data_IF_744313895862
#
_entry.id   IF_744313895862
#
_cell.length_a   1.000
_cell.length_b   1.000
_cell.length_c   1.000
_cell.angle_alpha   90.00
_cell.angle_beta   90.00
_cell.angle_gamma   90.00
#
_symmetry.space_group_name_H-M   'P 1'
#
loop_
_entity.id
_entity.type
_entity.pdbx_description
1 polymer ?
#
# COMPACT_ATOMS: atom_id res chain seq x y z
N UNK A 1 25.84 6.47 -10.84
CA UNK A 1 25.90 6.27 -9.46
C UNK A 1 24.85 7.26 -9.41
N UNK A 2 23.13 7.78 -9.00
CA UNK A 2 22.06 8.14 -8.64
C UNK A 2 21.50 7.75 -7.21
N UNK A 3 21.97 8.94 -6.54
CA UNK A 3 21.38 8.71 -5.26
C UNK A 3 20.03 9.25 -5.18
N UNK A 4 19.44 8.79 -3.95
CA UNK A 4 17.86 9.32 -4.08
C UNK A 4 17.53 9.65 -2.52
N UNK A 5 17.11 10.63 -2.21
CA UNK A 5 16.77 11.03 -1.34
C UNK A 5 15.20 10.93 -1.13
N UNK A 6 14.75 9.63 -0.37
CA UNK A 6 13.28 9.01 -0.33
C UNK A 6 12.63 10.08 0.15
N UNK A 7 13.22 11.19 1.22
CA UNK A 7 12.17 12.20 2.04
C UNK A 7 11.57 13.43 0.79
N UNK A 8 12.23 13.48 0.05
CA UNK A 8 11.61 14.41 -0.97
C UNK A 8 9.94 14.19 -1.39
N UNK A 9 9.94 13.31 -1.38
CA UNK A 9 8.48 12.65 -2.16
C UNK A 9 6.97 12.64 -0.90
N UNK A 10 6.56 13.23 -1.48
CA UNK A 10 5.06 13.58 -1.02
C UNK A 10 4.23 13.45 -2.19
N UNK A 11 4.14 13.26 -2.85
CA UNK A 11 3.09 12.55 -4.15
C UNK A 11 2.59 11.16 -3.64
N UNK A 12 1.57 10.43 -4.35
CA UNK A 12 1.03 9.18 -4.09
C UNK A 12 2.27 8.02 -4.53
N UNK A 13 2.63 8.89 -5.81
CA UNK A 13 3.01 7.41 -6.35
C UNK A 13 4.14 7.95 -7.13
N UNK A 14 5.77 7.92 -7.06
CA UNK A 14 6.98 8.35 -7.67
C UNK A 14 7.66 7.73 -8.44
N UNK A 15 8.04 7.45 -9.95
CA UNK A 15 9.22 6.27 -10.03
C UNK A 15 10.54 7.04 -10.30
N UNK A 16 11.37 6.21 -9.35
CA UNK A 16 12.90 6.46 -9.24
C UNK A 16 13.91 5.59 -9.83
N UNK A 17 13.37 4.70 -10.36
CA UNK A 17 14.06 3.89 -11.26
C UNK A 17 12.85 2.97 -12.44
N UNK A 18 13.26 2.83 -13.51
CA UNK A 18 12.69 1.95 -14.65
C UNK A 18 13.68 1.27 -15.37
N UNK A 19 13.36 -0.31 -15.40
CA UNK A 19 14.11 -0.99 -16.79
C UNK A 19 12.29 -1.89 -17.63
N UNK A 20 12.45 -1.09 -18.79
CA UNK A 20 11.25 -0.85 -19.25
C UNK A 20 10.76 -2.51 -19.79
N UNK A 21 11.78 -3.25 -19.81
CA UNK A 21 11.20 -4.48 -19.82
C UNK A 21 11.14 -5.74 -18.34
N UNK A 22 11.27 -5.23 -17.48
CA UNK A 22 11.06 -6.45 -16.53
C UNK A 22 10.95 -5.33 -15.27
N UNK A 23 11.49 -4.38 -14.57
CA UNK A 23 11.01 -4.16 -13.44
C UNK A 23 11.33 -2.18 -13.05
N UNK A 24 10.03 -1.78 -12.81
CA UNK A 24 10.31 -0.75 -11.70
C UNK A 24 10.13 -0.34 -10.55
N UNK A 25 10.61 0.64 -9.82
CA UNK A 25 10.68 0.88 -8.38
C UNK A 25 10.45 2.32 -8.31
N UNK A 26 9.72 2.56 -7.60
CA UNK A 26 8.96 3.74 -7.01
C UNK A 26 8.63 4.28 -5.42
N UNK A 27 9.09 5.59 -5.33
CA UNK A 27 8.93 5.66 -3.56
C UNK A 27 6.83 5.68 -3.27
N UNK A 28 5.89 5.23 -2.78
CA UNK A 28 4.77 5.30 -2.36
C UNK A 28 4.17 5.74 -1.42
N UNK A 29 3.27 6.80 -0.96
CA UNK A 29 3.02 7.39 -0.11
C UNK A 29 1.15 7.09 -0.15
N UNK A 30 0.92 6.22 0.55
CA UNK A 30 -0.51 6.27 1.12
C UNK A 30 -1.47 7.60 1.38
N UNK A 31 -2.60 7.73 0.53
CA UNK A 31 -3.12 8.90 0.45
C UNK A 31 -4.30 8.74 1.73
N UNK A 32 -4.52 7.56 1.67
CA UNK A 32 -5.46 7.36 2.96
C UNK A 32 -4.75 7.32 4.35
N UNK A 33 -5.96 8.12 5.52
CA UNK A 33 -5.33 8.25 6.78
C UNK A 33 -5.97 6.78 7.38
N UNK A 34 -6.79 6.34 7.06
CA UNK A 34 -7.35 5.12 7.76
C UNK A 34 -8.19 3.58 6.90
N UNK A 35 -8.27 3.10 7.47
CA UNK A 35 -8.93 2.10 7.02
C UNK A 35 -10.50 2.42 5.92
N UNK A 36 -11.31 3.10 6.61
CA UNK A 36 -12.54 3.52 6.18
C UNK A 36 -12.59 4.38 4.94
N UNK A 37 -11.12 5.18 5.02
CA UNK A 37 -10.97 5.90 3.73
C UNK A 37 -10.59 5.23 2.54
N UNK A 38 -10.42 3.81 2.71
CA UNK A 38 -10.42 3.04 1.44
C UNK A 38 -11.63 2.74 1.42
N UNK A 39 -11.70 3.04 -0.16
CA UNK A 39 -12.68 3.22 -1.23
C UNK A 39 -12.68 2.08 -2.18
N UNK A 40 -11.08 2.11 -2.26
CA UNK A 40 -10.62 1.15 -4.05
C UNK A 40 -9.94 -0.05 -3.58
N UNK A 41 -9.92 -1.05 -4.11
CA UNK A 41 -8.76 -2.19 -4.47
C UNK A 41 -8.27 -2.15 -5.58
N UNK A 42 -6.84 -1.86 -5.53
CA UNK A 42 -5.83 -2.41 -7.38
C UNK A 42 -5.41 -4.40 -7.12
N UNK A 43 -5.55 -4.79 -7.86
CA UNK A 43 -4.87 -5.73 -8.40
C UNK A 43 -4.46 -5.88 -9.42
N UNK A 44 -3.09 -6.48 -9.73
CA UNK A 44 -1.83 -6.50 -10.72
C UNK A 44 -2.05 -7.88 -11.06
N UNK A 45 -1.79 -7.85 -12.48
CA UNK A 45 -1.41 -9.25 -13.44
C UNK A 45 -0.24 -10.16 -12.80
N UNK A 46 0.36 -8.96 -12.00
CA UNK A 46 1.85 -9.60 -11.17
C UNK A 46 2.47 -8.84 -10.15
N UNK A 47 3.04 -10.03 -9.46
CA UNK A 47 3.70 -9.30 -7.83
C UNK A 47 4.06 -7.78 -7.79
N UNK A 48 4.01 -7.54 -6.48
CA UNK A 48 3.65 -6.52 -6.30
C UNK A 48 4.94 -6.25 -5.01
N UNK A 49 6.15 -6.17 -4.78
CA UNK A 49 6.88 -5.67 -3.59
C UNK A 49 6.57 -4.30 -2.57
N UNK A 50 6.55 -4.29 -1.46
CA UNK A 50 6.44 -3.20 -0.81
C UNK A 50 7.46 -3.26 0.23
N UNK A 51 8.38 -2.10 0.70
CA UNK A 51 9.59 -2.50 1.81
C UNK A 51 8.97 -1.16 2.79
N UNK A 52 9.06 -1.19 3.97
CA UNK A 52 8.88 0.12 4.67
C UNK A 52 10.32 0.96 4.47
N UNK A 53 10.40 1.97 4.26
CA UNK A 53 11.19 2.74 4.53
C UNK A 53 11.50 3.81 5.93
N UNK A 54 10.41 4.06 6.31
CA UNK A 54 9.92 4.91 7.40
C UNK A 54 8.76 5.43 7.73
N UNK A 55 8.26 5.37 8.90
CA UNK A 55 7.02 5.91 9.16
C UNK A 55 6.23 4.96 9.57
N UNK A 56 4.89 4.70 9.43
CA UNK A 56 3.51 3.99 9.52
C UNK A 56 3.11 3.67 8.34
N UNK A 57 2.88 2.41 7.82
CA UNK A 57 2.00 1.91 6.93
C UNK A 57 0.87 0.88 7.14
N UNK A 58 -0.13 0.70 6.67
CA UNK A 58 -0.98 -0.13 6.87
C UNK A 58 -1.25 -0.62 5.32
N UNK A 59 -0.68 -2.20 5.01
CA UNK A 59 -2.08 -2.46 3.88
C UNK A 59 -2.81 -3.25 3.97
N UNK A 60 -3.83 -3.17 3.23
CA UNK A 60 -5.45 -3.84 3.36
C UNK A 60 -5.26 -4.30 2.32
N UNK A 61 -5.63 -5.97 2.13
CA UNK A 61 -5.12 -6.73 1.60
C UNK A 61 -6.50 -7.38 0.99
N UNK A 62 -6.66 -8.25 0.42
CA UNK A 62 -8.15 -8.79 0.03
C UNK A 62 -7.91 -9.77 -1.26
N UNK A 63 -8.57 -11.18 -0.72
CA UNK A 63 -8.46 -12.07 -2.05
C UNK A 63 -9.11 -12.22 -2.79
N UNK A 64 -10.59 -12.27 -2.41
CA UNK A 64 -11.72 -12.02 -2.99
C UNK A 64 -12.25 -11.03 -3.24
N UNK A 65 -12.20 -9.59 -2.62
CA UNK A 65 -12.46 -8.27 -3.11
C UNK A 65 -13.68 -7.94 -1.73
N UNK A 66 -13.69 -8.80 -0.87
CA UNK A 66 -15.11 -8.92 -0.23
C UNK A 66 -14.55 -9.05 1.45
N UNK A 67 -13.48 -9.92 2.04
CA UNK A 67 -13.12 -10.00 3.24
C UNK A 67 -11.89 -9.67 3.36
N UNK A 68 -11.64 -7.96 3.95
CA UNK A 68 -10.65 -6.70 4.25
C UNK A 68 -9.48 -7.39 5.28
N UNK A 69 -8.56 -7.81 4.78
CA UNK A 69 -7.29 -7.96 6.25
C UNK A 69 -6.42 -6.68 5.89
N UNK A 70 -5.95 -6.24 7.27
CA UNK A 70 -5.12 -5.06 7.69
C UNK A 70 -3.37 -5.63 7.93
N UNK A 71 -2.84 -5.18 7.29
CA UNK A 71 -1.24 -5.59 7.37
C UNK A 71 -0.39 -4.90 7.91
N UNK A 72 0.02 -4.69 9.40
CA UNK A 72 1.20 -3.36 9.73
C UNK A 72 2.37 -3.58 8.79
N UNK A 73 2.92 -2.88 8.17
CA UNK A 73 4.65 -3.10 7.97
C UNK A 73 5.45 -2.49 8.83
N UNK A 74 6.53 -3.76 8.78
CA UNK A 74 7.63 -3.49 9.40
C UNK A 74 8.69 -2.68 8.67
N UNK A 75 10.04 -2.46 9.49
CA UNK A 75 11.26 -1.97 8.98
C UNK A 75 11.89 -3.53 8.64
N UNK A 76 12.28 -3.48 7.67
CA UNK A 76 13.57 -4.84 7.11
C UNK A 76 12.48 -6.14 6.81
N UNK A 77 11.42 -6.16 6.52
CA UNK A 77 10.74 -7.09 6.09
C UNK A 77 10.08 -6.44 4.44
N UNK A 78 9.90 -7.49 3.53
CA UNK A 78 9.53 -7.48 2.39
C UNK A 78 8.33 -8.10 2.32
N UNK A 79 7.19 -7.17 1.86
CA UNK A 79 5.96 -7.57 1.79
C UNK A 79 5.79 -7.71 -0.12
N UNK A 80 5.12 -9.50 -0.30
CA UNK A 80 4.82 -9.40 -1.35
C UNK A 80 3.78 -9.49 -1.78
N UNK A 81 2.66 -8.81 -2.78
CA UNK A 81 1.36 -8.54 -2.90
C UNK A 81 1.09 -8.91 -3.99
N UNK A 82 0.32 -10.38 -4.45
CA UNK A 82 -0.30 -10.97 -5.63
C UNK A 82 -2.05 -10.68 -5.31
N UNK A 83 -2.27 -10.36 -4.53
CA UNK A 83 -3.80 -9.89 -4.48
C UNK A 83 -4.54 -8.99 -4.29
N UNK A 84 -5.61 -8.51 -4.25
CA UNK A 84 -6.30 -7.13 -4.33
C UNK A 84 -5.64 -6.32 -3.00
N UNK A 85 -5.16 -5.06 -3.13
CA UNK A 85 -4.66 -4.51 -2.11
C UNK A 85 -4.54 -2.75 -2.37
N UNK A 86 -4.79 -1.99 -1.27
CA UNK A 86 -4.47 -0.89 -1.02
C UNK A 86 -3.62 -0.16 0.26
N UNK A 87 -3.16 0.79 0.89
CA UNK A 87 -2.70 0.80 2.09
C UNK A 87 -3.25 2.59 2.51
N UNK A 88 -2.91 2.47 3.38
CA UNK A 88 -3.06 3.96 4.33
C UNK A 88 -2.03 4.29 5.74
N UNK A 89 -1.78 5.38 5.96
CA UNK A 89 -0.70 5.55 7.06
C UNK A 89 -1.86 6.20 7.60
N UNK A 90 -1.44 5.30 9.45
CA UNK A 90 -2.46 5.74 10.48
C UNK A 90 -2.42 6.62 11.11
N UNK A 91 -3.83 7.77 10.64
CA UNK A 91 -3.99 9.48 11.23
C UNK A 91 -3.31 10.11 11.03
N UNK A 92 -3.03 9.75 9.12
CA UNK A 92 -1.88 10.80 8.50
C UNK A 92 -0.53 11.12 9.09
N UNK A 93 -0.17 10.24 10.12
CA UNK A 93 1.60 10.07 10.15
C UNK A 93 2.21 9.62 9.23
N UNK A 94 3.76 9.98 9.11
CA UNK A 94 4.29 10.00 8.17
C UNK A 94 4.43 8.40 7.97
N UNK A 95 4.95 8.27 6.35
CA UNK A 95 4.42 6.87 5.98
C UNK A 95 5.14 6.52 4.69
N UNK A 96 6.74 6.13 3.98
CA UNK A 96 6.55 5.66 3.03
C UNK A 96 7.21 4.33 2.82
N UNK A 97 6.60 3.71 1.62
CA UNK A 97 7.40 2.36 1.30
C UNK A 97 8.33 2.92 0.21
N UNK A 98 9.26 1.93 -0.59
CA UNK A 98 9.68 1.86 -1.75
C UNK A 98 8.70 0.21 -2.25
N UNK A 99 8.40 0.68 -3.87
CA UNK A 99 7.61 -0.57 -4.09
C UNK A 99 8.52 -0.46 -5.47
N UNK A 100 8.26 -2.02 -5.64
CA UNK A 100 9.47 -2.67 -6.50
C UNK A 100 8.09 -3.45 -7.66
N UNK A 101 7.81 -2.44 -8.80
CA UNK A 101 6.77 -3.53 -9.64
C UNK A 101 7.08 -4.09 -10.93
N UNK A 102 6.52 -4.63 -11.57
CA UNK A 102 7.11 -4.99 -13.31
C UNK A 102 6.71 -3.36 -14.23
N UNK A 103 7.61 -3.49 -15.26
CA UNK A 103 7.10 -1.98 -16.16
C UNK A 103 6.22 -2.36 -16.43
N UNK A 104 5.47 -3.38 -16.84
CA UNK A 104 4.19 -3.94 -17.79
C UNK A 104 3.14 -4.34 -17.09
N UNK A 105 2.93 -3.79 -16.40
CA UNK A 105 1.85 -4.37 -15.48
C UNK A 105 0.52 -4.04 -15.77
N UNK A 106 -0.69 -5.03 -15.56
CA UNK A 106 -1.95 -4.94 -15.60
C UNK A 106 -2.75 -4.51 -14.57
N UNK A 107 -3.62 -3.39 -14.42
CA UNK A 107 -4.10 -3.30 -12.90
C UNK A 107 -5.59 -3.20 -12.99
N UNK A 108 -6.25 -4.48 -12.28
CA UNK A 108 -7.92 -3.86 -12.20
C UNK A 108 -8.14 -2.92 -10.76
N UNK A 109 -9.03 -3.07 -11.17
CA UNK A 109 -9.49 -1.83 -9.99
C UNK A 109 -10.98 -2.26 -9.38
N UNK A 110 -11.58 -2.41 -7.79
CA UNK A 110 -12.59 -2.76 -7.19
C UNK A 110 -13.31 -2.02 -6.49
N UNK A 111 -14.18 -1.32 -6.54
CA UNK A 111 -14.76 -0.32 -5.90
C UNK A 111 -15.36 -1.04 -4.53
N UNK A 112 -14.92 -0.87 -2.97
CA UNK A 112 -15.37 -1.59 -1.91
C UNK A 112 -16.39 -0.53 -0.99
N UNK A 113 -17.59 -0.91 -0.49
CA UNK A 113 -18.19 0.10 0.54
C UNK A 113 -17.20 1.01 1.89
N UNK A 114 -17.20 1.70 2.15
CA UNK A 114 -17.06 2.36 2.94
C UNK A 114 -17.35 1.25 4.14
N UNK A 115 -15.81 1.12 4.80
CA UNK A 115 -15.51 -0.03 5.65
C UNK A 115 -16.06 0.82 7.27
N UNK A 116 -17.15 -0.01 8.03
CA UNK A 116 -17.18 0.33 8.95
C UNK A 116 -16.08 0.54 10.48
N UNK A 117 -16.23 1.08 11.24
CA UNK A 117 -15.06 1.13 12.34
C UNK A 117 -15.57 -0.35 13.16
N UNK A 118 -14.46 -1.37 13.49
CA UNK A 118 -15.30 -2.11 13.97
C UNK A 118 -15.08 -1.48 15.69
N UNK A 119 -16.92 -1.27 15.92
CA UNK A 119 -16.95 -1.32 17.52
C UNK A 119 -16.89 -1.73 18.10
N UNK A 120 -15.79 -1.22 18.95
CA UNK A 120 -15.23 -1.99 20.79
C UNK A 120 -16.63 -2.48 20.99
N UNK A 121 -16.95 -3.30 21.23
CA UNK A 121 -18.01 -3.96 22.55
C UNK A 121 -17.84 -3.58 23.60
N UNK A 122 -18.58 -2.48 24.53
CA UNK A 122 -18.19 -2.33 25.47
C UNK A 122 -18.36 -2.93 26.25
N UNK A 123 -17.21 -3.98 26.82
CA UNK A 123 -18.49 -5.02 27.98
C UNK A 123 -18.30 -3.73 29.55
N UNK A 124 -19.83 -3.69 29.29
CA UNK A 124 -20.25 -3.07 30.69
C UNK A 124 -20.06 -4.42 31.39
N UNK A 125 -19.43 -4.18 32.46
CA UNK A 125 -19.62 -4.74 33.93
C UNK A 125 -19.34 -3.70 35.17
#
# INVERSE_FOLDING_TARGET
MKVIDTREYKSRWSIVFTDDECWRAGIYVPENASLEEVVVLEKHDRPELFILLDGEINLVLSEDGVEVKEVQMEQGKVYVVEEWHNAYRPGNRPGRALVIEAANIQTEYLSIPPLSPCRETGDNF
#
